data_IF_762781483605
#
_entry.id   IF_762781483605
#
_cell.length_a   1.000
_cell.length_b   1.000
_cell.length_c   1.000
_cell.angle_alpha   90.00
_cell.angle_beta   90.00
_cell.angle_gamma   90.00
#
_symmetry.space_group_name_H-M   'P 1'
#
loop_
_entity.id
_entity.type
_entity.pdbx_description
1 polymer ?
#
# COMPACT_ATOMS: atom_id res chain seq x y z
N UNK A 1 7.67 -10.77 33.98
CA UNK A 1 6.70 -9.44 34.68
C UNK A 1 6.31 -8.69 33.63
N UNK A 2 4.69 -9.29 33.24
CA UNK A 2 3.89 -8.31 32.10
C UNK A 2 4.26 -7.00 32.65
N UNK A 3 4.74 -6.04 32.00
CA UNK A 3 4.92 -4.69 31.85
C UNK A 3 4.74 -4.43 30.30
N UNK A 4 3.61 -3.95 30.13
CA UNK A 4 3.14 -3.60 28.77
C UNK A 4 4.56 -2.61 27.87
N UNK A 5 5.17 -3.05 26.97
CA UNK A 5 5.62 -2.36 25.76
C UNK A 5 4.88 -2.20 25.17
N UNK A 6 4.31 -0.90 24.95
CA UNK A 6 3.83 -0.13 23.43
C UNK A 6 5.08 -0.96 22.73
N UNK A 7 4.66 -1.85 21.69
CA UNK A 7 6.17 -1.89 20.53
C UNK A 7 5.70 -0.19 20.04
N UNK A 8 6.53 0.23 20.17
CA UNK A 8 6.94 1.36 19.17
C UNK A 8 6.86 0.64 17.71
N UNK A 9 5.69 0.49 16.97
CA UNK A 9 5.87 -0.01 15.65
C UNK A 9 7.04 1.58 14.80
N UNK A 10 7.63 1.06 14.17
CA UNK A 10 9.06 1.71 13.39
C UNK A 10 7.51 1.76 12.21
N UNK A 11 7.71 3.58 12.08
CA UNK A 11 6.40 3.83 10.48
C UNK A 11 7.12 2.79 9.78
N UNK A 12 8.03 2.88 9.32
CA UNK A 12 8.51 1.53 7.76
C UNK A 12 8.13 0.25 8.25
N UNK A 13 7.98 -0.34 9.64
CA UNK A 13 7.51 -2.02 9.55
C UNK A 13 6.23 -1.63 9.52
N UNK A 14 5.47 -0.70 9.78
CA UNK A 14 3.99 -0.52 9.26
C UNK A 14 3.24 -0.43 8.12
N UNK A 15 4.48 0.55 7.88
CA UNK A 15 3.72 1.40 6.29
C UNK A 15 3.75 0.65 4.87
N UNK A 16 5.24 -0.49 5.28
CA UNK A 16 5.19 -1.43 4.21
C UNK A 16 4.13 -2.01 3.81
N UNK A 17 3.17 -2.90 4.71
CA UNK A 17 1.74 -3.79 4.47
C UNK A 17 1.39 -3.07 4.28
N UNK A 18 0.50 -1.58 4.60
CA UNK A 18 -0.16 -0.66 4.86
C UNK A 18 -0.49 -0.12 3.18
N UNK A 19 0.87 0.11 2.86
CA UNK A 19 1.03 0.38 1.11
C UNK A 19 0.88 -0.67 0.30
N UNK A 20 1.57 -1.94 0.11
CA UNK A 20 1.24 -3.00 -0.34
C UNK A 20 -0.17 -3.69 -0.79
N UNK A 21 -0.94 -3.80 0.56
CA UNK A 21 -2.34 -3.78 0.91
C UNK A 21 -3.16 -2.79 0.30
N UNK A 22 -2.90 -1.94 0.47
CA UNK A 22 -4.18 -0.39 0.31
C UNK A 22 -3.64 -0.65 -1.30
N UNK A 23 -2.53 -0.83 -2.24
CA UNK A 23 -1.73 -0.62 -3.42
C UNK A 23 -2.85 -2.04 -4.73
N UNK A 24 -3.17 -3.42 -3.76
CA UNK A 24 -3.58 -4.24 -4.08
C UNK A 24 -5.41 -4.24 -4.30
N UNK A 25 -5.82 -3.65 -2.91
CA UNK A 25 -6.85 -3.44 -2.90
C UNK A 25 -7.81 -2.26 -4.03
N UNK A 26 -6.88 -1.46 -4.13
CA UNK A 26 -6.64 0.27 -5.55
C UNK A 26 -7.13 -0.93 -6.68
N UNK A 27 -6.16 -1.75 -6.86
CA UNK A 27 -6.26 -2.35 -8.09
C UNK A 27 -7.78 -3.42 -8.01
N UNK A 28 -7.60 -3.95 -7.25
CA UNK A 28 -8.89 -5.05 -7.54
C UNK A 28 -10.21 -4.68 -7.60
N UNK A 29 -10.48 -3.69 -6.54
CA UNK A 29 -11.72 -3.08 -6.67
C UNK A 29 -12.24 -1.95 -6.91
N UNK A 30 -11.11 -0.88 -6.85
CA UNK A 30 -11.48 0.34 -7.66
C UNK A 30 -11.59 0.65 -8.81
N UNK A 31 -10.44 0.15 -9.66
CA UNK A 31 -10.60 0.05 -11.01
C UNK A 31 -11.50 -1.00 -11.96
N UNK A 32 -11.97 -1.78 -10.83
CA UNK A 32 -12.78 -2.32 -11.06
C UNK A 32 -14.52 -1.81 -11.34
N UNK A 33 -14.48 -1.07 -10.11
CA UNK A 33 -15.69 -0.64 -9.84
C UNK A 33 -15.60 0.45 -11.05
N UNK A 34 -15.01 1.51 -11.09
CA UNK A 34 -14.91 2.82 -11.93
C UNK A 34 -15.48 2.11 -13.44
N UNK A 35 -14.49 0.82 -13.68
CA UNK A 35 -14.83 0.37 -15.61
C UNK A 35 -16.55 0.05 -15.29
N UNK A 36 -17.02 -0.68 -14.31
CA UNK A 36 -18.43 -1.09 -13.77
C UNK A 36 -19.33 0.51 -14.25
N UNK A 37 -19.12 1.72 -13.80
CA UNK A 37 -19.22 2.66 -13.86
C UNK A 37 -19.24 3.76 -14.99
N UNK A 38 -18.24 2.85 -15.77
CA UNK A 38 -17.54 4.26 -17.02
C UNK A 38 -17.38 5.41 -16.49
N UNK A 39 -16.48 5.06 -15.20
CA UNK A 39 -15.56 6.53 -14.65
C UNK A 39 -14.22 6.11 -15.09
N UNK A 40 -13.89 6.80 -16.61
CA UNK A 40 -12.55 6.30 -17.15
C UNK A 40 -11.48 6.97 -16.96
N UNK A 41 -12.01 8.62 -16.02
CA UNK A 41 -11.08 9.50 -15.40
C UNK A 41 -10.40 8.56 -13.82
N UNK A 42 -11.71 8.74 -13.50
CA UNK A 42 -10.96 8.00 -11.90
C UNK A 42 -10.41 6.82 -12.14
N UNK A 43 -10.78 5.73 -12.93
CA UNK A 43 -10.04 4.33 -13.41
C UNK A 43 -8.50 4.56 -13.53
N UNK A 44 -8.36 5.68 -14.57
CA UNK A 44 -6.61 6.03 -14.62
C UNK A 44 -6.16 6.32 -13.40
N UNK A 45 -6.69 7.23 -12.51
CA UNK A 45 -6.35 7.91 -11.46
C UNK A 45 -5.73 6.70 -10.82
N UNK A 46 -6.82 6.12 -10.17
CA UNK A 46 -6.99 4.66 -9.56
C UNK A 46 -5.62 3.56 -9.83
N UNK A 47 -5.32 3.87 -11.12
CA UNK A 47 -4.18 2.44 -11.65
C UNK A 47 -3.03 2.77 -11.37
N UNK A 48 -3.05 4.00 -11.42
CA UNK A 48 -1.39 5.54 -11.14
C UNK A 48 -1.64 5.22 -9.67
N UNK A 49 -2.32 5.19 -8.58
CA UNK A 49 -2.40 4.99 -7.25
C UNK A 49 -2.13 3.60 -6.98
N UNK A 50 -2.68 2.74 -7.30
CA UNK A 50 -2.30 1.27 -7.35
C UNK A 50 -1.08 0.66 -7.20
N UNK A 51 -0.54 1.48 -8.20
CA UNK A 51 0.61 0.77 -8.75
C UNK A 51 1.80 1.88 -7.87
N UNK A 52 1.90 3.13 -7.71
CA UNK A 52 2.21 3.94 -6.99
C UNK A 52 2.62 3.13 -5.44
N UNK A 53 1.62 3.05 -4.77
CA UNK A 53 1.20 2.39 -3.41
C UNK A 53 2.23 0.81 -3.81
N UNK A 54 2.12 -0.10 -4.62
CA UNK A 54 2.70 -1.20 -4.35
C UNK A 54 4.01 -1.14 -4.69
N UNK A 55 4.29 0.07 -5.67
CA UNK A 55 5.88 0.23 -6.05
C UNK A 55 6.22 1.23 -4.73
N UNK A 56 5.84 1.87 -3.53
CA UNK A 56 6.33 2.53 -2.57
C UNK A 56 6.56 1.33 -1.69
N UNK A 57 5.59 0.45 -1.26
CA UNK A 57 5.63 -1.05 -0.46
C UNK A 57 7.10 -1.70 -0.79
N UNK A 58 7.23 -1.93 -2.23
CA UNK A 58 8.30 -3.08 -2.90
C UNK A 58 9.44 -1.96 -2.34
N UNK A 59 9.75 -0.62 -2.53
CA UNK A 59 11.01 -0.08 -2.43
C UNK A 59 11.36 -0.01 -1.23
N UNK A 60 10.08 0.31 -0.10
CA UNK A 60 10.56 -0.18 1.50
C UNK A 60 10.87 -1.23 2.09
N UNK A 61 10.30 -2.19 1.19
CA UNK A 61 10.43 -3.27 2.13
C UNK A 61 12.35 -4.19 1.12
N UNK A 62 12.54 -3.68 0.13
CA UNK A 62 14.07 -3.77 -0.50
C UNK A 62 14.74 -2.69 0.74
N UNK A 63 14.51 -1.43 0.39
CA UNK A 63 15.35 -0.81 1.95
C UNK A 63 15.45 -1.27 2.71
N UNK A 64 14.13 -2.04 3.52
CA UNK A 64 14.32 -2.37 5.23
C UNK A 64 15.09 -3.45 4.71
N UNK A 65 15.26 -4.46 4.16
CA UNK A 65 15.91 -5.48 3.79
C UNK A 65 17.89 -5.62 3.56
N UNK A 66 17.89 -4.69 2.95
CA UNK A 66 19.36 -4.25 2.57
C UNK A 66 20.18 -3.30 3.27
N UNK A 67 19.13 -2.17 4.08
CA UNK A 67 19.61 -1.14 4.79
C UNK A 67 19.79 -1.88 6.21
N UNK A 68 19.38 -2.45 7.17
CA UNK A 68 18.77 -3.05 8.34
C UNK A 68 19.45 -4.48 8.46
#
# INVERSE_FOLDING_TARGET
MISGSYVAVSFISYSIPLFLLTGYLILQFDIKEYRFKKMEKERKLSKVLGWTNLGLGTALLIMDYFIL
#
